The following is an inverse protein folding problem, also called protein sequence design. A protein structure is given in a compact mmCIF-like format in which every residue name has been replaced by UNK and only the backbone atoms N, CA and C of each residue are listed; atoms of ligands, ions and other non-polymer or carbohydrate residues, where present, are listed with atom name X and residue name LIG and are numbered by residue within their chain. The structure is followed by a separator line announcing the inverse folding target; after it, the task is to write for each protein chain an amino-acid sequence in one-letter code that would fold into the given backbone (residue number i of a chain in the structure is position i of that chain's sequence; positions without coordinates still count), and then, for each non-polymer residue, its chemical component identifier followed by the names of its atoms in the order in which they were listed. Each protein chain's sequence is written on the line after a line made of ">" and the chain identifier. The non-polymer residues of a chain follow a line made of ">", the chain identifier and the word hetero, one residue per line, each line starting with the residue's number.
data_IF_909887283511
#
_entry.id   IF_909887283511
#
_cell.length_a   1.000
_cell.length_b   1.000
_cell.length_c   1.000
_cell.angle_alpha   90.00
_cell.angle_beta   90.00
_cell.angle_gamma   90.00
#
_symmetry.space_group_name_H-M   'P 1'
#
loop_
_entity.id
_entity.type
_entity.pdbx_description
1 polymer ?
#
# COMPACT_ATOMS: atom_id res chain seq x y z
N UNK A 1 6.39 -19.56 -26.99
CA UNK A 1 5.23 -19.23 -27.35
C UNK A 1 3.96 -18.74 -27.16
N UNK A 2 3.07 -18.46 -26.58
CA UNK A 2 1.54 -18.72 -26.58
C UNK A 2 0.69 -17.55 -27.41
N UNK A 3 0.20 -17.86 -28.14
CA UNK A 3 -0.80 -17.06 -28.71
C UNK A 3 -2.39 -17.70 -28.65
N UNK A 4 -3.18 -16.90 -28.57
CA UNK A 4 -4.71 -16.77 -28.44
C UNK A 4 -5.75 -15.72 -29.72
N UNK A 5 -6.26 -16.47 -30.78
CA UNK A 5 -6.86 -15.89 -31.53
C UNK A 5 -8.51 -16.07 -31.35
N UNK A 6 -9.08 -14.44 -31.44
CA UNK A 6 -10.71 -14.42 -31.41
C UNK A 6 -10.54 -13.86 -32.35
N UNK A 7 -11.79 -14.17 -33.13
CA UNK A 7 -12.14 -13.51 -34.10
C UNK A 7 -10.44 -12.49 -34.69
N UNK A 8 -11.21 -11.24 -34.88
CA UNK A 8 -9.56 -10.65 -35.21
C UNK A 8 -8.83 -10.35 -34.48
N UNK A 9 -9.35 -10.85 -33.09
CA UNK A 9 -8.02 -9.98 -31.99
C UNK A 9 -7.25 -11.39 -31.86
N UNK A 10 -5.73 -10.67 -31.82
CA UNK A 10 -4.68 -12.12 -31.58
C UNK A 10 -3.96 -11.13 -29.92
N UNK A 11 -3.70 -12.29 -29.24
CA UNK A 11 -2.86 -12.09 -27.77
C UNK A 11 -1.54 -12.71 -28.45
N UNK A 12 -0.29 -12.45 -28.02
CA UNK A 12 1.16 -12.97 -27.97
C UNK A 12 1.27 -12.58 -26.82
N UNK A 13 1.68 -14.08 -26.41
CA UNK A 13 2.96 -13.98 -25.31
C UNK A 13 4.13 -14.53 -25.50
N UNK A 14 5.29 -13.64 -25.18
CA UNK A 14 6.50 -14.38 -25.75
C UNK A 14 7.29 -14.51 -24.26
N UNK A 15 7.87 -15.81 -24.05
CA UNK A 15 8.90 -16.20 -22.89
C UNK A 15 10.33 -15.75 -23.20
N UNK A 16 10.91 -14.57 -22.45
CA UNK A 16 12.30 -14.16 -22.77
C UNK A 16 12.95 -14.99 -21.18
N UNK A 17 14.17 -14.12 -21.17
CA UNK A 17 15.11 -14.29 -20.39
C UNK A 17 14.89 -13.72 -18.90
N UNK A 18 13.72 -12.83 -18.95
CA UNK A 18 13.15 -11.48 -18.08
C UNK A 18 11.54 -12.27 -17.54
N UNK A 19 11.38 -13.67 -18.13
CA UNK A 19 9.75 -14.11 -18.35
C UNK A 19 8.94 -13.64 -19.16
N UNK A 20 7.56 -13.62 -18.90
CA UNK A 20 6.11 -13.50 -19.70
C UNK A 20 6.51 -12.35 -20.08
N UNK A 21 5.90 -12.08 -21.44
CA UNK A 21 5.83 -10.39 -21.77
C UNK A 21 4.90 -10.76 -23.41
N UNK A 22 3.77 -9.57 -23.14
CA UNK A 22 2.73 -9.32 -24.32
C UNK A 22 3.55 -8.55 -25.54
N UNK A 23 3.53 -9.41 -26.26
CA UNK A 23 3.82 -8.17 -27.66
C UNK A 23 2.54 -8.62 -28.63
N UNK A 24 1.63 -8.70 -28.93
CA UNK A 24 0.27 -8.35 -29.43
C UNK A 24 -0.92 -8.29 -28.75
N UNK A 25 -1.96 -7.37 -28.42
CA UNK A 25 -1.94 -6.45 -29.58
C UNK A 25 -0.85 -4.99 -28.98
N UNK A 26 -0.80 -5.50 -27.38
CA UNK A 26 -0.29 -4.24 -26.70
C UNK A 26 1.35 -4.61 -26.50
N UNK A 27 2.42 -4.20 -26.45
CA UNK A 27 3.56 -4.32 -25.72
C UNK A 27 4.05 -4.14 -24.35
N UNK A 28 3.68 -4.99 -23.22
CA UNK A 28 3.71 -4.62 -22.29
C UNK A 28 4.63 -6.11 -21.39
N UNK A 29 4.44 -5.74 -19.94
CA UNK A 29 5.00 -6.86 -18.84
C UNK A 29 3.65 -7.66 -18.85
N UNK A 30 3.61 -8.87 -18.50
CA UNK A 30 2.73 -10.29 -18.34
C UNK A 30 2.59 -10.59 -17.01
N UNK A 31 1.76 -10.85 -16.32
CA UNK A 31 1.53 -11.31 -14.93
C UNK A 31 1.84 -12.79 -15.23
N UNK A 32 3.16 -13.28 -14.40
CA UNK A 32 3.92 -14.18 -14.95
C UNK A 32 3.06 -15.67 -13.95
N UNK A 33 2.55 -15.29 -13.04
CA UNK A 33 1.53 -16.81 -12.73
C UNK A 33 -0.21 -16.51 -13.32
N UNK A 34 -0.40 -15.57 -13.85
CA UNK A 34 -1.53 -15.75 -14.25
C UNK A 34 -1.29 -16.08 -15.67
N UNK A 35 -0.32 -16.43 -16.10
CA UNK A 35 0.51 -17.08 -17.66
C UNK A 35 0.60 -18.45 -17.39
N UNK A 36 1.48 -18.78 -16.27
CA UNK A 36 1.86 -19.91 -16.03
C UNK A 36 0.32 -21.01 -15.45
N UNK A 37 -0.95 -20.30 -14.12
CA UNK A 37 -1.80 -20.95 -14.21
C UNK A 37 -2.66 -20.93 -15.40
N UNK A 38 -2.50 -20.28 -16.81
CA UNK A 38 -3.23 -20.32 -18.09
C UNK A 38 -2.88 -21.82 -18.69
N UNK A 39 -1.62 -21.91 -19.04
CA UNK A 39 -1.03 -23.11 -19.48
C UNK A 39 -1.54 -24.23 -18.34
N UNK A 40 -1.24 -24.04 -17.48
CA UNK A 40 -1.60 -25.23 -16.38
C UNK A 40 -2.71 -25.96 -16.78
N UNK A 41 -4.00 -25.11 -16.49
CA UNK A 41 -5.50 -24.76 -16.84
C UNK A 41 -5.36 -26.02 -17.75
N UNK A 42 -4.68 -24.90 -19.08
CA UNK A 42 -4.51 -25.65 -20.47
C UNK A 42 -4.42 -27.60 -20.48
N UNK A 43 -3.04 -27.53 -19.77
CA UNK A 43 -2.84 -28.99 -20.00
C UNK A 43 -3.56 -29.63 -19.51
N UNK A 44 -3.92 -29.60 -18.21
CA UNK A 44 -4.98 -30.23 -17.34
C UNK A 44 -6.54 -30.30 -17.97
N UNK A 45 -6.47 -30.06 -19.32
CA UNK A 45 -7.71 -29.75 -19.98
C UNK A 45 -7.73 -31.41 -20.15
N UNK A 46 -8.83 -32.58 -19.49
CA UNK A 46 -8.97 -33.24 -20.42
C UNK A 46 -10.00 -33.67 -20.93
N UNK A 47 -9.64 -34.72 -22.13
CA UNK A 47 -10.98 -35.09 -22.88
C UNK A 47 -11.88 -35.89 -22.79
N UNK A 48 -12.94 -35.50 -22.16
CA UNK A 48 -14.04 -36.63 -21.94
C UNK A 48 -14.67 -37.49 -22.80
N UNK A 49 -15.12 -36.96 -23.95
CA UNK A 49 -14.79 -38.28 -24.83
C UNK A 49 -14.61 -37.75 -26.45
N UNK A 50 -13.84 -38.27 -27.09
CA UNK A 50 -13.64 -38.40 -28.45
C UNK A 50 -14.96 -38.74 -29.54
N UNK A 51 -15.38 -37.39 -30.29
CA UNK A 51 -16.55 -37.20 -31.33
C UNK A 51 -16.22 -37.60 -32.40
N UNK A 52 -15.45 -37.23 -33.13
CA UNK A 52 -14.50 -37.92 -34.65
C UNK A 52 -12.98 -37.81 -34.23
N UNK A 53 -12.62 -38.70 -35.20
CA UNK A 53 -11.11 -39.48 -34.95
C UNK A 53 -10.62 -39.23 -36.40
N UNK A 54 -9.01 -38.41 -36.32
CA UNK A 54 -8.40 -39.01 -37.79
C UNK A 54 -8.93 -38.23 -38.66
N UNK A 55 -8.77 -39.68 -39.78
CA UNK A 55 -9.04 -39.38 -41.34
C UNK A 55 -10.66 -38.76 -41.27
N UNK A 56 -11.84 -38.66 -40.68
CA UNK A 56 -12.84 -38.07 -40.45
C UNK A 56 -13.01 -36.76 -40.14
N UNK A 57 -12.22 -36.31 -39.67
CA UNK A 57 -11.79 -34.55 -39.27
C UNK A 57 -12.21 -33.66 -41.05
N UNK A 58 -12.85 -33.55 -41.32
CA UNK A 58 -12.94 -33.04 -42.37
C UNK A 58 -13.39 -31.47 -42.13
N UNK A 59 -13.43 -30.43 -42.83
CA UNK A 59 -14.21 -28.85 -42.72
C UNK A 59 -15.47 -29.22 -42.56
N UNK A 60 -16.08 -29.75 -43.16
CA UNK A 60 -17.95 -29.78 -42.94
C UNK A 60 -17.68 -30.71 -42.36
N UNK A 61 -17.56 -31.45 -41.20
CA UNK A 61 -17.41 -31.99 -39.92
C UNK A 61 -16.71 -30.88 -39.12
N UNK A 62 -15.86 -30.18 -39.25
CA UNK A 62 -15.82 -28.98 -37.89
C UNK A 62 -16.83 -28.05 -37.56
N UNK A 63 -16.80 -27.75 -39.26
CA UNK A 63 -17.97 -26.94 -39.31
C UNK A 63 -19.32 -27.49 -38.56
N UNK A 64 -19.55 -28.55 -38.06
CA UNK A 64 -21.06 -28.85 -37.26
C UNK A 64 -21.02 -28.50 -35.83
N UNK A 65 -19.25 -28.38 -35.42
CA UNK A 65 -18.92 -28.09 -34.15
C UNK A 65 -18.66 -27.11 -33.86
N UNK A 66 -18.77 -26.22 -34.77
CA UNK A 66 -18.54 -24.79 -34.65
C UNK A 66 -16.58 -24.14 -35.45
N UNK A 67 -16.06 -25.77 -35.45
CA UNK A 67 -14.76 -25.30 -35.11
C UNK A 67 -14.19 -25.02 -36.61
N UNK A 68 -15.03 -24.47 -37.75
CA UNK A 68 -14.61 -23.74 -38.66
C UNK A 68 -14.27 -22.40 -38.91
N UNK A 69 -15.26 -21.77 -37.65
CA UNK A 69 -14.88 -20.32 -36.83
C UNK A 69 -15.38 -20.80 -35.44
N UNK A 70 -13.83 -20.93 -35.10
CA UNK A 70 -13.56 -21.55 -33.41
C UNK A 70 -13.34 -20.17 -32.71
N UNK A 71 -14.63 -19.90 -31.48
CA UNK A 71 -14.52 -18.70 -30.66
C UNK A 71 -12.98 -18.26 -30.04
N UNK A 72 -11.64 -19.89 -29.84
CA UNK A 72 -10.66 -19.57 -29.22
C UNK A 72 -9.68 -20.49 -30.32
N UNK A 73 -8.69 -19.91 -30.41
CA UNK A 73 -8.04 -20.85 -30.80
C UNK A 73 -6.25 -20.56 -30.24
N UNK A 74 -6.16 -21.77 -29.72
CA UNK A 74 -4.90 -21.32 -28.61
C UNK A 74 -3.40 -22.09 -29.66
N UNK A 75 -2.64 -21.48 -29.49
CA UNK A 75 -1.08 -21.93 -30.47
C UNK A 75 -0.35 -22.13 -29.18
N UNK A 76 0.82 -22.99 -29.24
CA UNK A 76 1.62 -23.11 -28.47
C UNK A 76 2.75 -23.46 -29.67
N UNK A 77 4.03 -22.26 -29.22
CA UNK A 77 4.95 -22.84 -29.71
C UNK A 77 6.42 -22.91 -28.71
N UNK A 78 6.62 -24.43 -28.80
CA UNK A 78 7.86 -24.99 -27.63
C UNK A 78 9.93 -24.53 -28.10
N UNK A 79 10.40 -24.45 -27.25
CA UNK A 79 12.01 -23.78 -27.30
C UNK A 79 12.35 -24.65 -28.19
N UNK A 80 12.34 -25.49 -28.82
CA UNK A 80 12.86 -26.95 -30.03
C UNK A 80 12.07 -26.25 -31.55
N UNK A 81 10.99 -25.33 -31.25
CA UNK A 81 9.72 -25.04 -32.33
C UNK A 81 8.63 -26.02 -32.52
N UNK A 82 8.86 -27.26 -31.80
CA UNK A 82 6.89 -27.27 -31.88
C UNK A 82 6.39 -26.88 -31.61
N UNK A 83 4.83 -26.78 -32.30
CA UNK A 83 3.92 -26.14 -32.48
C UNK A 83 2.69 -27.00 -32.57
N UNK A 84 1.70 -26.51 -31.39
CA UNK A 84 0.37 -27.53 -31.25
C UNK A 84 -0.56 -26.26 -31.21
N UNK A 85 -1.49 -26.68 -31.99
CA UNK A 85 -2.75 -26.19 -32.07
C UNK A 85 -3.85 -26.57 -31.49
N UNK A 86 -4.58 -25.92 -30.54
CA UNK A 86 -6.30 -26.60 -30.15
C UNK A 86 -7.26 -24.72 -30.57
N UNK A 87 -8.32 -25.46 -31.08
CA UNK A 87 -9.44 -24.72 -31.30
C UNK A 87 -10.65 -25.03 -30.73
N UNK A 88 -11.09 -24.57 -30.19
CA UNK A 88 -12.73 -24.71 -29.16
C UNK A 88 -13.67 -23.58 -30.17
N UNK A 89 -15.14 -24.56 -30.37
CA UNK A 89 -15.92 -24.51 -31.51
C UNK A 89 -17.13 -24.53 -30.20
N UNK A 90 -18.70 -24.92 -30.58
CA UNK A 90 -19.42 -24.53 -29.76
C UNK A 90 -19.96 -25.35 -28.79
N UNK A 91 -20.72 -24.95 -27.64
CA UNK A 91 -21.38 -25.86 -26.60
C UNK A 91 -21.88 -27.12 -26.94
N UNK A 92 -21.87 -28.35 -26.23
CA UNK A 92 -22.35 -29.06 -26.83
C UNK A 92 -24.45 -28.91 -26.47
N UNK A 93 -25.07 -29.61 -27.00
CA UNK A 93 -26.61 -29.40 -27.01
C UNK A 93 -26.83 -29.20 -25.44
N UNK A 94 -26.35 -30.24 -24.59
CA UNK A 94 -26.65 -29.82 -22.78
C UNK A 94 -26.02 -28.84 -22.21
N UNK A 95 -25.15 -27.85 -22.72
CA UNK A 95 -24.47 -26.68 -22.50
C UNK A 95 -23.44 -27.24 -21.27
N UNK A 96 -22.78 -28.60 -21.31
CA UNK A 96 -22.54 -28.95 -19.96
C UNK A 96 -21.23 -29.52 -20.98
N UNK A 97 -20.84 -29.28 -22.05
CA UNK A 97 -19.41 -29.99 -22.82
C UNK A 97 -19.05 -28.47 -23.63
N UNK A 98 -18.10 -28.35 -24.36
CA UNK A 98 -17.66 -27.45 -25.27
C UNK A 98 -17.15 -28.31 -26.34
N UNK A 99 -17.46 -28.53 -26.97
CA UNK A 99 -16.30 -28.90 -28.55
C UNK A 99 -15.01 -28.42 -29.10
N UNK A 100 -13.61 -29.01 -28.77
CA UNK A 100 -12.76 -28.89 -29.32
C UNK A 100 -11.96 -29.70 -29.96
N UNK A 101 -10.67 -29.12 -30.99
CA UNK A 101 -10.01 -29.76 -32.20
C UNK A 101 -8.47 -29.80 -31.82
N UNK A 102 -8.16 -30.67 -31.72
CA UNK A 102 -6.54 -30.70 -31.82
C UNK A 102 -5.74 -30.81 -33.12
N UNK A 103 -5.03 -30.16 -33.70
CA UNK A 103 -4.42 -29.93 -35.47
C UNK A 103 -3.36 -31.07 -34.96
N UNK A 104 -2.64 -31.01 -35.95
CA UNK A 104 -1.50 -32.00 -36.67
C UNK A 104 -1.76 -33.02 -37.29
N UNK A 105 -0.71 -34.20 -37.06
CA UNK A 105 -1.01 -35.07 -38.13
C UNK A 105 -1.62 -36.23 -37.63
N UNK A 106 -2.68 -36.10 -36.19
CA UNK A 106 -3.89 -37.05 -35.88
C UNK A 106 -4.78 -36.01 -35.54
N UNK A 107 -5.63 -35.33 -36.51
CA UNK A 107 -6.63 -34.29 -35.87
C UNK A 107 -7.74 -34.98 -35.20
N UNK A 108 -8.04 -34.59 -34.03
CA UNK A 108 -9.32 -35.10 -33.64
C UNK A 108 -10.18 -34.41 -32.74
N UNK A 109 -11.55 -34.52 -32.87
CA UNK A 109 -12.61 -33.48 -32.56
C UNK A 109 -13.35 -34.25 -31.24
N UNK A 110 -13.21 -33.87 -30.13
CA UNK A 110 -13.83 -34.28 -28.31
C UNK A 110 -14.43 -33.40 -27.69
N UNK A 111 -14.89 -33.25 -26.70
CA UNK A 111 -15.64 -32.53 -25.61
C UNK A 111 -14.93 -32.59 -24.33
N UNK A 112 -14.83 -31.40 -23.87
CA UNK A 112 -14.33 -30.88 -22.57
C UNK A 112 -15.46 -30.29 -22.07
N UNK A 113 -15.19 -30.15 -20.33
CA UNK A 113 -16.38 -29.50 -19.62
C UNK A 113 -16.51 -28.23 -19.79
N UNK A 114 -17.72 -27.40 -20.17
CA UNK A 114 -17.79 -26.08 -20.31
C UNK A 114 -17.09 -25.27 -19.82
N UNK A 115 -16.85 -25.31 -18.03
CA UNK A 115 -16.12 -24.55 -17.01
C UNK A 115 -14.42 -24.64 -17.70
N UNK A 116 -14.57 -25.81 -17.99
CA UNK A 116 -12.45 -25.34 -18.73
C UNK A 116 -12.39 -24.51 -19.69
N UNK A 117 -13.43 -24.25 -20.79
CA UNK A 117 -13.47 -23.57 -21.63
C UNK A 117 -13.14 -22.26 -20.82
N UNK A 118 -14.02 -21.48 -20.30
CA UNK A 118 -14.92 -20.59 -19.22
C UNK A 118 -12.72 -19.98 -18.63
N UNK A 119 -12.20 -21.10 -17.96
CA UNK A 119 -11.40 -20.54 -17.72
C UNK A 119 -10.23 -20.21 -18.89
N UNK A 120 -9.68 -20.98 -19.86
CA UNK A 120 -9.19 -20.73 -20.92
C UNK A 120 -9.86 -19.09 -21.73
N UNK A 121 -10.90 -18.91 -21.50
CA UNK A 121 -11.52 -17.59 -22.54
C UNK A 121 -11.20 -16.21 -21.58
N UNK A 122 -9.85 -15.97 -22.05
CA UNK A 122 -8.88 -14.68 -21.32
C UNK A 122 -9.05 -13.77 -22.30
N UNK A 123 -8.98 -12.76 -21.84
CA UNK A 123 -9.15 -11.17 -22.35
C UNK A 123 -7.14 -10.74 -22.22
N UNK A 124 -6.76 -9.83 -23.30
CA UNK A 124 -5.01 -8.89 -22.51
C UNK A 124 -5.18 -8.65 -21.41
N UNK A 125 -6.13 -8.00 -20.92
CA UNK A 125 -6.39 -7.55 -19.53
C UNK A 125 -6.09 -8.91 -18.51
N UNK A 126 -6.26 -10.04 -18.96
CA UNK A 126 -5.95 -11.21 -17.76
C UNK A 126 -4.31 -11.39 -17.63
N UNK A 127 -3.66 -10.86 -18.63
CA UNK A 127 -2.41 -11.53 -18.70
C UNK A 127 -1.22 -10.36 -18.44
N UNK A 128 -1.88 -8.88 -18.46
CA UNK A 128 -1.18 -7.66 -18.18
C UNK A 128 -0.40 -7.74 -17.05
N UNK A 129 0.79 -7.26 -16.54
CA UNK A 129 0.93 -7.14 -15.46
C UNK A 129 0.27 -6.16 -14.61
N UNK A 130 -0.45 -6.07 -14.03
CA UNK A 130 -1.68 -5.18 -12.91
C UNK A 130 -1.11 -4.16 -11.74
N UNK A 131 0.45 -4.76 -11.36
CA UNK A 131 1.25 -4.01 -10.47
C UNK A 131 1.36 -2.39 -10.94
N UNK A 132 0.68 -1.71 -10.04
CA UNK A 132 0.33 -0.30 -9.79
C UNK A 132 2.30 0.74 -10.68
N UNK A 133 2.43 -0.17 -9.59
CA UNK A 133 4.12 0.00 -9.27
C UNK A 133 5.04 -1.24 -9.12
N UNK A 134 6.00 -1.53 -9.49
CA UNK A 134 6.97 -2.76 -9.37
C UNK A 134 8.37 -2.03 -8.34
N UNK A 135 8.37 -2.81 -7.50
CA UNK A 135 9.42 -2.37 -6.51
C UNK A 135 10.09 -3.54 -5.31
N UNK A 136 10.60 -3.23 -4.24
CA UNK A 136 10.93 -3.65 -3.60
C UNK A 136 10.36 -3.59 -2.36
N UNK A 137 9.29 -4.00 -1.50
CA UNK A 137 9.03 -2.65 -0.62
C UNK A 137 9.80 -2.46 0.46
N UNK A 138 11.05 -3.87 0.98
CA UNK A 138 11.84 -3.60 2.70
C UNK A 138 12.86 -3.02 1.88
N UNK A 139 13.13 -2.73 0.46
CA UNK A 139 14.40 -1.72 0.06
C UNK A 139 14.13 -0.68 -0.05
N UNK A 140 12.91 0.08 0.25
CA UNK A 140 12.67 1.17 0.35
C UNK A 140 13.23 1.93 1.23
N UNK A 141 14.51 3.01 0.95
CA UNK A 141 15.36 3.61 1.29
C UNK A 141 14.63 5.21 1.86
N UNK A 142 13.86 5.71 1.22
CA UNK A 142 13.01 7.02 0.80
C UNK A 142 12.16 6.93 0.14
N UNK A 143 10.60 7.85 0.67
CA UNK A 143 9.51 7.96 0.10
C UNK A 143 8.86 9.58 0.57
N UNK A 144 8.42 10.00 -0.95
CA UNK A 144 8.52 11.61 -0.99
C UNK A 144 7.39 11.84 -1.67
N UNK A 145 6.24 12.44 -1.57
CA UNK A 145 4.81 12.92 -1.87
C UNK A 145 5.13 14.51 -2.20
N UNK A 146 5.27 14.68 -3.13
CA UNK A 146 4.71 16.17 -4.17
C UNK A 146 3.21 16.41 -4.72
N UNK A 147 2.48 17.40 -4.21
CA UNK A 147 1.14 18.01 -4.85
C UNK A 147 0.73 18.78 -3.89
N UNK A 148 -0.91 18.60 -4.16
CA UNK A 148 -1.64 19.78 -3.69
C UNK A 148 -2.03 19.14 -2.40
N UNK A 149 -1.73 18.21 -2.09
CA UNK A 149 -2.18 17.68 -0.71
C UNK A 149 -1.00 17.64 0.72
N UNK A 150 0.12 18.40 0.01
CA UNK A 150 0.83 18.90 0.95
C UNK A 150 2.22 18.45 0.42
N UNK A 151 3.54 18.25 0.66
CA UNK A 151 4.77 17.47 0.44
C UNK A 151 5.55 16.91 1.79
N UNK A 152 5.98 15.93 1.71
CA UNK A 152 6.59 15.06 2.96
C UNK A 152 8.03 14.19 1.88
N UNK A 153 8.85 14.19 2.96
CA UNK A 153 10.12 13.63 2.92
C UNK A 153 9.97 12.89 3.51
N UNK A 154 10.57 11.21 3.55
CA UNK A 154 10.13 10.11 4.88
C UNK A 154 12.07 9.51 4.09
N UNK A 155 13.25 9.64 4.76
CA UNK A 155 14.13 8.85 5.09
C UNK A 155 14.09 7.36 5.98
N UNK A 156 14.35 6.16 5.31
CA UNK A 156 14.68 5.32 6.69
C UNK A 156 16.12 5.73 7.10
N UNK A 157 16.20 5.45 8.51
CA UNK A 157 17.74 5.12 9.04
C UNK A 157 17.64 4.15 9.90
N UNK A 158 18.48 2.91 9.53
CA UNK A 158 18.54 1.29 10.04
C UNK A 158 16.76 0.97 10.07
N UNK A 159 16.37 0.89 11.15
CA UNK A 159 15.06 0.05 11.36
C UNK A 159 13.82 1.45 11.66
N UNK A 160 14.08 2.20 11.21
CA UNK A 160 13.05 3.61 11.77
C UNK A 160 12.73 4.94 10.85
N UNK A 161 11.29 5.32 10.38
CA UNK A 161 11.27 6.26 9.66
C UNK A 161 11.63 7.78 10.11
N UNK A 162 12.37 8.45 9.29
CA UNK A 162 12.47 9.63 10.00
C UNK A 162 11.84 10.66 8.74
N UNK A 163 10.38 11.69 9.64
CA UNK A 163 10.42 12.75 8.34
C UNK A 163 11.70 13.77 8.77
N UNK A 164 11.91 14.17 6.78
CA UNK A 164 12.35 15.08 6.72
C UNK A 164 12.05 16.61 6.75
N UNK A 165 10.59 16.59 5.93
CA UNK A 165 9.86 17.18 5.58
C UNK A 165 8.61 16.86 6.06
N UNK A 166 7.19 18.50 6.07
CA UNK A 166 7.35 19.37 6.38
C UNK A 166 8.13 20.07 7.48
N UNK A 167 8.13 18.69 8.53
CA UNK A 167 9.03 19.18 10.16
C UNK A 167 10.16 18.01 10.32
N UNK A 168 11.25 18.16 10.73
CA UNK A 168 12.02 16.60 11.26
C UNK A 168 11.52 16.43 12.80
N UNK A 169 10.96 15.24 12.46
CA UNK A 169 10.64 14.25 13.10
C UNK A 169 10.61 12.59 13.38
N UNK A 170 10.13 11.89 13.97
CA UNK A 170 9.90 10.29 13.97
C UNK A 170 9.03 10.35 13.23
N UNK A 171 8.70 9.28 12.05
CA UNK A 171 7.52 8.84 11.47
C UNK A 171 6.86 7.91 12.26
N UNK A 172 5.28 7.62 11.62
CA UNK A 172 4.98 6.44 12.41
C UNK A 172 4.95 5.50 11.48
N UNK A 173 5.76 3.90 11.69
CA UNK A 173 6.12 3.11 11.36
C UNK A 173 5.07 2.71 10.56
N UNK A 174 4.34 2.32 11.67
CA UNK A 174 2.94 1.66 10.96
C UNK A 174 2.26 2.55 9.74
N UNK A 175 2.02 3.71 9.89
CA UNK A 175 1.23 4.30 8.73
C UNK A 175 2.38 4.34 7.86
N UNK A 176 3.57 4.41 7.60
CA UNK A 176 4.43 4.41 6.36
C UNK A 176 4.67 3.01 5.88
N UNK A 177 4.46 2.21 6.18
CA UNK A 177 4.60 0.78 6.13
C UNK A 177 3.29 0.51 5.62
N UNK A 178 1.53 1.13 5.91
CA UNK A 178 0.52 0.87 5.39
C UNK A 178 0.22 1.70 3.71
N UNK A 179 1.42 2.70 3.91
CA UNK A 179 0.74 3.18 2.24
C UNK A 179 2.06 2.72 1.93
N UNK A 180 3.00 2.01 1.42
CA UNK A 180 4.07 1.62 0.77
C UNK A 180 3.56 -0.11 0.64
N UNK A 181 2.43 -0.58 2.01
CA UNK A 181 1.96 -1.89 1.76
C UNK A 181 0.62 -1.89 0.55
N UNK A 182 -0.15 -0.72 0.69
CA UNK A 182 -1.19 0.06 -0.38
C UNK A 182 -0.72 0.34 -1.59
N UNK A 183 0.41 0.28 -1.56
CA UNK A 183 1.14 0.76 -3.46
C UNK A 183 1.73 -0.74 -3.89
N UNK A 184 2.21 -1.36 -3.17
CA UNK A 184 2.74 -2.92 -3.68
C UNK A 184 1.44 -3.98 -4.06
N UNK A 185 0.61 -3.88 -3.01
CA UNK A 185 -0.88 -4.93 -3.18
C UNK A 185 -2.24 -3.82 -4.09
N UNK A 186 -1.97 -2.95 -4.66
CA UNK A 186 -2.88 -2.18 -5.34
C UNK A 186 -2.59 -2.14 -6.43
N UNK A 187 -3.58 -2.99 -7.09
CA UNK A 187 -3.46 -3.32 -8.91
C UNK A 187 -4.46 -2.32 -9.61
N UNK A 188 -4.42 -2.26 -11.15
CA UNK A 188 -4.49 -1.41 -12.14
C UNK A 188 -5.83 -1.87 -12.52
N UNK A 189 -6.67 -0.83 -12.57
CA UNK A 189 -8.50 -1.73 -12.51
C UNK A 189 -8.54 -1.70 -14.06
N UNK A 190 -8.29 -0.73 -14.80
CA UNK A 190 -8.16 -0.83 -16.19
C UNK A 190 -6.75 -0.08 -16.90
N UNK A 191 -6.76 -0.16 -18.12
CA UNK A 191 -6.11 0.58 -19.11
C UNK A 191 -6.89 1.44 -20.06
N UNK A 192 -6.39 3.03 -19.96
CA UNK A 192 -7.30 3.37 -20.25
C UNK A 192 -6.72 4.20 -21.84
N UNK A 193 -5.15 4.42 -21.51
CA UNK A 193 -4.65 4.94 -23.07
C UNK A 193 -3.16 4.17 -23.14
N UNK A 194 -2.51 3.40 -24.12
CA UNK A 194 -1.01 3.21 -24.88
C UNK A 194 0.05 3.72 -24.71
N UNK A 195 -0.94 5.52 -25.04
CA UNK A 195 0.73 5.70 -25.24
C UNK A 195 0.05 7.63 -25.55
N UNK A 196 -0.48 8.23 -23.93
CA UNK A 196 -1.19 9.32 -24.53
C UNK A 196 -0.48 10.50 -24.77
N UNK A 197 -0.76 11.71 -25.57
CA UNK A 197 -0.23 12.81 -26.45
C UNK A 197 -0.48 13.64 -24.50
N UNK A 198 0.77 15.06 -25.02
CA UNK A 198 0.23 16.17 -24.09
C UNK A 198 -1.05 16.56 -23.78
N UNK A 199 -2.13 16.67 -24.63
CA UNK A 199 -3.30 17.37 -24.58
C UNK A 199 -3.88 15.65 -23.59
N UNK A 200 -4.40 14.33 -23.95
CA UNK A 200 -4.75 13.67 -23.26
C UNK A 200 -4.02 13.48 -21.68
N UNK A 201 -3.03 13.92 -21.57
CA UNK A 201 -2.49 13.82 -20.10
C UNK A 201 -2.68 14.66 -19.47
N UNK A 202 -3.44 16.31 -20.05
CA UNK A 202 -3.85 17.15 -19.21
C UNK A 202 -5.56 16.94 -19.11
N UNK A 203 -6.11 16.29 -19.87
CA UNK A 203 -7.76 16.05 -19.75
C UNK A 203 -7.57 14.92 -18.68
N UNK A 204 -6.64 13.76 -18.40
CA UNK A 204 -6.50 13.07 -17.47
C UNK A 204 -6.12 14.01 -16.15
N UNK A 205 -6.14 14.98 -15.69
CA UNK A 205 -5.51 15.82 -14.53
C UNK A 205 -3.83 15.63 -14.42
N UNK A 206 -3.49 15.06 -15.47
CA UNK A 206 -1.68 15.26 -15.28
C UNK A 206 -1.31 17.09 -15.62
N UNK A 207 -0.99 17.44 -14.67
CA UNK A 207 -0.34 18.96 -14.43
C UNK A 207 -0.24 19.14 -12.91
N UNK A 208 -0.26 20.54 -13.07
CA UNK A 208 -0.02 21.52 -11.74
C UNK A 208 -0.53 20.66 -10.28
N UNK A 209 -1.31 19.74 -10.64
CA UNK A 209 -2.57 19.58 -9.48
C UNK A 209 -1.88 17.94 -9.60
N UNK A 210 -1.15 17.34 -10.21
CA UNK A 210 -0.69 15.88 -10.23
C UNK A 210 -0.06 15.64 -8.85
N UNK A 211 -0.43 14.58 -7.89
CA UNK A 211 -0.07 14.11 -6.78
C UNK A 211 0.99 13.02 -7.17
N UNK A 212 2.25 13.14 -7.03
CA UNK A 212 3.64 12.55 -7.13
C UNK A 212 3.95 11.83 -6.29
N UNK A 213 4.19 10.29 -6.05
CA UNK A 213 4.48 9.99 -5.21
C UNK A 213 5.83 9.09 -5.52
N UNK A 214 7.14 9.11 -4.93
CA UNK A 214 8.28 8.86 -5.15
C UNK A 214 9.10 8.20 -4.28
N UNK A 215 9.64 7.20 -4.62
CA UNK A 215 10.20 5.53 -4.37
C UNK A 215 11.57 5.92 -4.16
N UNK A 216 12.74 6.23 -3.74
CA UNK A 216 14.05 5.39 -3.79
C UNK A 216 14.21 4.11 -3.01
N UNK A 217 14.73 3.07 -4.03
CA UNK A 217 14.61 1.69 -4.05
C UNK A 217 16.35 1.33 -4.03
N UNK A 218 16.35 0.12 -2.99
CA UNK A 218 17.77 -0.14 -3.08
C UNK A 218 19.02 0.48 -2.36
N UNK A 219 20.54 0.11 -2.34
CA UNK A 219 21.18 0.77 -1.97
C UNK A 219 21.75 1.85 -3.34
N UNK A 220 21.40 1.39 -4.78
CA UNK A 220 21.74 2.24 -5.87
C UNK A 220 20.38 3.11 -6.09
N UNK A 221 19.88 3.16 -4.87
CA UNK A 221 18.17 4.08 -5.05
C UNK A 221 17.78 4.86 -5.81
N UNK A 222 17.32 3.46 -6.60
CA UNK A 222 16.13 3.71 -8.40
C UNK A 222 15.14 4.07 -7.75
N UNK A 223 15.09 5.12 -8.52
CA UNK A 223 13.85 5.82 -8.33
C UNK A 223 12.52 5.16 -9.11
N UNK A 224 11.57 4.92 -8.57
CA UNK A 224 10.05 4.65 -9.02
C UNK A 224 9.03 5.34 -8.17
N UNK A 225 8.25 6.18 -9.27
CA UNK A 225 7.32 7.36 -9.31
C UNK A 225 6.15 7.13 -9.68
N UNK A 226 4.61 6.96 -8.97
CA UNK A 226 3.85 7.37 -9.23
C UNK A 226 3.33 8.28 -9.10
N UNK A 227 2.65 8.42 -10.56
CA UNK A 227 1.35 9.81 -10.43
C UNK A 227 0.41 9.50 -10.43
N UNK A 228 -0.45 10.58 -9.72
CA UNK A 228 -1.90 10.71 -9.88
C UNK A 228 -2.70 11.67 -10.66
N UNK A 229 -3.26 11.48 -11.53
CA UNK A 229 -3.62 12.49 -12.20
C UNK A 229 -5.46 12.92 -11.31
N UNK A 230 -6.58 13.22 -12.46
CA UNK A 230 -7.80 13.60 -11.91
C UNK A 230 -8.84 12.40 -12.00
N UNK A 231 -9.68 12.46 -10.78
CA UNK A 231 -11.02 11.67 -10.98
C UNK A 231 -11.56 11.44 -12.25
N UNK A 232 -11.85 10.00 -12.45
CA UNK A 232 -12.35 9.72 -13.74
C UNK A 232 -14.56 10.15 -13.25
N UNK A 233 -14.68 10.50 -12.53
CA UNK A 233 -16.29 10.68 -12.57
C UNK A 233 -17.40 9.17 -12.01
N UNK A 234 -16.20 8.66 -12.10
CA UNK A 234 -16.95 7.06 -11.66
C UNK A 234 -16.57 6.46 -9.85
N UNK A 235 -15.21 7.12 -9.56
CA UNK A 235 -14.69 6.67 -8.39
C UNK A 235 -13.38 5.89 -8.41
N UNK A 236 -12.86 6.08 -9.49
CA UNK A 236 -11.60 5.96 -9.74
C UNK A 236 -10.54 6.81 -10.18
N UNK A 237 -9.26 6.88 -10.45
CA UNK A 237 -8.41 7.97 -10.28
C UNK A 237 -7.77 7.67 -12.20
N UNK A 238 -7.22 8.65 -12.48
CA UNK A 238 -6.21 8.43 -13.43
C UNK A 238 -4.67 8.41 -13.10
N UNK A 239 -3.95 7.48 -13.14
CA UNK A 239 -2.78 7.46 -12.88
C UNK A 239 -1.80 6.66 -13.84
N UNK A 240 -0.34 7.00 -13.63
CA UNK A 240 1.08 6.02 -14.16
C UNK A 240 1.77 6.05 -13.68
N UNK A 241 2.46 5.12 -13.86
CA UNK A 241 4.24 4.64 -13.60
C UNK A 241 5.09 5.62 -14.27
N UNK A 242 5.50 6.31 -14.16
CA UNK A 242 6.52 6.83 -14.79
C UNK A 242 7.67 6.70 -15.64
N UNK A 243 8.07 5.11 -15.57
CA UNK A 243 8.31 4.39 -16.23
C UNK A 243 7.94 3.64 -16.95
N UNK A 244 6.54 3.79 -17.82
CA UNK A 244 5.88 3.65 -18.38
C UNK A 244 4.81 4.31 -19.29
N UNK A 245 4.84 4.35 -20.78
CA UNK A 245 3.57 5.11 -21.33
C UNK A 245 2.37 5.46 -20.67
N UNK A 246 1.83 4.34 -20.33
CA UNK A 246 0.19 4.04 -20.31
C UNK A 246 -0.38 4.91 -19.03
N UNK A 247 -1.51 5.00 -19.38
CA UNK A 247 -2.23 6.01 -18.03
C UNK A 247 -3.09 4.70 -17.95
N UNK A 248 -3.84 4.74 -16.59
CA UNK A 248 -4.40 3.39 -16.22
C UNK A 248 -5.83 4.04 -14.90
N UNK A 249 -6.59 3.15 -14.61
CA UNK A 249 -7.42 3.29 -13.07
C UNK A 249 -6.61 2.98 -12.04
N UNK A 250 -7.01 3.69 -11.01
CA UNK A 250 -6.36 3.05 -9.65
C UNK A 250 -8.23 3.47 -8.68
N UNK A 251 -8.26 2.63 -8.16
CA UNK A 251 -8.91 2.67 -6.70
C UNK A 251 -9.02 3.83 -6.07
N UNK A 252 -9.88 4.61 -5.62
CA UNK A 252 -9.73 5.27 -4.46
C UNK A 252 -8.96 5.18 -3.37
N UNK A 253 -9.19 4.11 -2.68
CA UNK A 253 -9.05 3.86 -1.62
C UNK A 253 -6.86 3.90 -1.17
N UNK A 254 -6.29 3.51 -2.47
CA UNK A 254 -4.82 4.23 -2.83
C UNK A 254 -4.85 5.45 -2.49
N UNK A 255 -5.39 5.95 -3.29
CA UNK A 255 -5.27 7.68 -3.67
C UNK A 255 -5.57 8.21 -2.30
N UNK A 256 -7.05 8.29 -1.11
CA UNK A 256 -7.11 8.18 -0.61
C UNK A 256 -6.18 7.88 0.68
N UNK A 257 -5.07 7.08 0.51
CA UNK A 257 -3.71 7.16 1.56
C UNK A 257 -3.13 7.80 1.23
N UNK A 258 -2.71 7.76 -0.08
CA UNK A 258 -1.69 9.03 -0.82
C UNK A 258 -1.80 10.26 -0.57
N UNK A 259 -2.85 10.64 -0.31
CA UNK A 259 -3.49 12.10 -0.16
C UNK A 259 -3.51 12.69 1.43
N UNK A 260 -3.51 11.54 2.00
CA UNK A 260 -3.18 12.00 3.68
C UNK A 260 -2.45 13.08 3.95
N UNK A 261 -2.40 14.29 4.99
CA UNK A 261 -2.12 14.76 5.92
C UNK A 261 -0.43 14.29 5.74
N UNK A 262 0.26 15.45 5.62
CA UNK A 262 1.79 15.00 6.08
C UNK A 262 1.90 14.58 7.75
N UNK A 263 1.29 15.23 8.44
CA UNK A 263 1.17 15.22 9.70
C UNK A 263 0.69 13.36 10.62
N UNK A 264 -0.23 12.74 9.19
CA UNK A 264 -0.40 11.60 9.64
C UNK A 264 0.36 10.65 9.44
N UNK A 265 1.96 10.92 9.14
CA UNK A 265 3.15 9.98 8.81
C UNK A 265 3.97 10.25 10.09
N UNK A 266 3.63 11.26 11.23
CA UNK A 266 4.54 11.45 11.94
C UNK A 266 3.99 10.47 13.56
N UNK A 267 5.05 10.22 14.06
CA UNK A 267 4.75 9.74 15.61
C UNK A 267 3.95 10.43 16.61
N UNK A 268 3.53 9.32 17.17
CA UNK A 268 2.05 9.98 17.67
C UNK A 268 2.97 10.35 19.30
N UNK A 269 3.68 9.42 19.98
CA UNK A 269 4.31 9.41 21.03
C UNK A 269 5.26 10.49 21.41
N UNK A 270 4.98 11.50 21.90
CA UNK A 270 5.78 12.63 22.25
C UNK A 270 6.79 12.13 23.14
N UNK A 271 6.91 11.15 24.04
CA UNK A 271 7.34 11.06 25.13
C UNK A 271 8.44 9.34 24.88
N UNK A 272 9.56 9.31 24.96
CA UNK A 272 9.96 7.57 25.56
C UNK A 272 11.10 8.09 26.16
N UNK A 273 11.02 7.06 27.36
CA UNK A 273 11.60 7.01 28.64
C UNK A 273 11.53 5.99 29.13
N UNK A 274 12.53 5.34 29.70
CA UNK A 274 13.02 4.46 31.01
C UNK A 274 12.16 4.60 31.87
N UNK A 275 11.03 4.27 32.52
CA UNK A 275 10.55 4.22 33.86
C UNK A 275 11.15 4.50 35.07
N UNK A 276 11.72 3.43 34.77
CA UNK A 276 12.84 2.71 35.71
C UNK A 276 14.17 3.76 36.34
N UNK A 277 14.26 4.33 35.19
CA UNK A 277 15.62 5.43 35.37
C UNK A 277 14.87 6.95 36.35
N UNK A 278 13.68 7.12 35.83
CA UNK A 278 13.21 8.46 36.21
C UNK A 278 13.09 8.38 37.99
N UNK A 279 14.02 9.13 38.84
CA UNK A 279 14.02 9.35 40.47
C UNK A 279 13.38 9.98 40.96
N UNK A 280 13.18 11.77 40.23
CA UNK A 280 12.74 12.61 40.61
C UNK A 280 11.34 13.03 39.72
N UNK A 281 9.90 13.26 40.24
CA UNK A 281 9.05 13.92 39.50
C UNK A 281 8.74 15.17 40.66
N UNK A 282 8.30 16.33 39.78
CA UNK A 282 7.77 17.22 40.30
C UNK A 282 6.19 17.54 39.23
N UNK A 283 5.28 18.06 39.72
CA UNK A 283 3.80 18.91 39.26
C UNK A 283 3.57 19.98 39.98
N UNK A 284 3.58 20.76 38.56
CA UNK A 284 2.98 22.10 39.12
C UNK A 284 1.47 22.25 38.57
N UNK A 285 0.66 23.05 38.89
CA UNK A 285 -0.77 23.33 38.05
C UNK A 285 -1.20 25.12 38.35
N UNK A 286 -1.26 25.70 37.14
CA UNK A 286 -1.16 27.29 37.39
C UNK A 286 -0.50 27.68 37.64
N UNK A 287 0.56 27.17 37.34
CA UNK A 287 2.20 28.15 37.75
C UNK A 287 2.74 27.93 39.13
N UNK A 288 1.83 27.00 40.09
CA UNK A 288 1.96 26.69 41.51
C UNK A 288 2.35 25.12 41.71
N UNK A 289 3.53 24.72 42.50
CA UNK A 289 4.08 23.68 42.74
C UNK A 289 2.67 22.88 43.23
N UNK A 290 2.58 21.80 42.92
CA UNK A 290 1.55 20.76 43.51
C UNK A 290 2.29 19.68 44.55
N UNK A 291 2.82 18.96 44.15
CA UNK A 291 3.72 18.23 44.61
C UNK A 291 5.05 18.27 43.81
N UNK A 292 6.28 17.58 44.74
CA UNK A 292 7.10 16.91 44.47
C UNK A 292 7.55 15.46 45.19
N UNK A 293 8.07 14.80 44.28
CA UNK A 293 8.66 13.59 45.09
C UNK A 293 10.24 12.99 43.84
N UNK A 294 10.68 12.48 45.25
CA UNK A 294 11.86 11.34 44.72
C UNK A 294 11.76 9.95 45.39
N UNK A 295 12.46 9.08 44.70
CA UNK A 295 12.59 7.68 44.67
C UNK A 295 13.77 7.38 46.13
N UNK A 296 13.75 6.73 46.95
CA UNK A 296 14.78 6.64 48.18
C UNK A 296 15.32 4.98 47.05
N UNK A 297 16.61 4.82 47.95
CA UNK A 297 17.38 3.64 47.87
C UNK A 297 16.79 2.46 47.53
N UNK A 298 15.46 2.26 48.08
CA UNK A 298 14.57 1.05 47.62
C UNK A 298 13.51 1.62 46.61
N UNK A 299 14.00 2.36 46.12
CA UNK A 299 13.11 2.45 44.68
C UNK A 299 11.54 3.20 45.65
N UNK A 300 11.35 3.38 46.38
CA UNK A 300 10.34 3.81 47.15
C UNK A 300 10.09 5.16 47.34
N UNK A 301 8.63 5.93 46.38
CA UNK A 301 8.41 6.83 46.23
C UNK A 301 7.86 8.14 47.77
N UNK A 302 8.89 8.99 47.79
CA UNK A 302 8.90 9.58 49.16
C UNK A 302 8.28 11.55 48.21
N UNK A 303 7.25 12.15 48.80
CA UNK A 303 7.08 13.11 49.00
C UNK A 303 8.22 14.40 49.32
N UNK A 304 9.08 14.95 48.98
CA UNK A 304 9.77 15.87 48.78
C UNK A 304 9.34 17.58 49.48
N UNK A 305 7.73 17.37 48.63
CA UNK A 305 7.09 18.77 48.94
C UNK A 305 5.67 18.11 48.26
N UNK A 306 4.83 18.57 49.36
CA UNK A 306 5.17 19.14 50.92
C UNK A 306 5.54 17.71 51.63
N UNK A 307 6.60 18.27 52.24
CA UNK A 307 7.67 17.24 53.42
C UNK A 307 6.92 16.74 53.95
N UNK A 308 6.70 15.53 54.36
CA UNK A 308 6.49 14.92 55.53
C UNK A 308 5.05 13.85 55.55
N UNK A 309 5.15 13.72 54.27
CA UNK A 309 4.10 13.21 53.82
C UNK A 309 4.46 11.38 53.43
N UNK A 310 3.60 10.65 52.87
CA UNK A 310 4.17 9.47 52.47
C UNK A 310 3.28 9.31 50.75
N UNK A 311 4.52 9.38 50.35
CA UNK A 311 3.93 9.36 48.44
C UNK A 311 3.25 8.26 48.19
N UNK A 312 1.93 8.27 47.25
CA UNK A 312 1.49 6.96 46.54
C UNK A 312 2.23 6.50 45.23
N UNK A 313 2.96 5.74 46.24
CA UNK A 313 4.19 5.23 44.72
C UNK A 313 3.17 4.67 43.57
N UNK A 314 1.92 3.75 43.76
CA UNK A 314 1.51 3.67 43.05
C UNK A 314 0.97 4.69 41.70
N UNK A 315 0.45 5.97 42.06
CA UNK A 315 -0.28 6.86 41.53
C UNK A 315 1.38 7.46 40.72
N UNK A 316 2.05 7.49 41.09
CA UNK A 316 3.68 8.12 40.35
C UNK A 316 3.77 7.26 39.48
N UNK A 317 3.65 5.97 39.94
CA UNK A 317 4.25 4.99 38.65
C UNK A 317 3.30 4.86 37.35
N UNK A 318 2.01 5.21 38.18
CA UNK A 318 0.51 5.43 36.86
C UNK A 318 1.08 6.30 35.88
N UNK A 319 1.17 7.44 36.32
CA UNK A 319 1.68 9.05 35.88
C UNK A 319 3.00 8.28 34.75
N UNK A 320 3.82 7.79 35.64
CA UNK A 320 5.12 7.67 34.17
C UNK A 320 4.64 6.63 33.22
N UNK A 321 3.58 5.79 33.69
CA UNK A 321 2.88 4.58 32.97
C UNK A 321 2.15 5.74 31.85
N UNK A 322 1.49 6.83 31.73
CA UNK A 322 0.45 7.14 31.13
C UNK A 322 1.11 8.21 30.27
N UNK A 323 2.06 8.98 30.88
CA UNK A 323 3.11 9.84 30.07
C UNK A 323 3.70 9.02 29.23
N UNK A 324 4.61 7.44 29.24
CA UNK A 324 5.34 6.73 28.27
C UNK A 324 4.43 6.11 27.30
N UNK A 325 2.86 5.86 27.90
CA UNK A 325 2.02 5.54 26.72
C UNK A 325 1.19 6.40 26.00
N UNK A 326 1.21 7.62 26.24
CA UNK A 326 0.50 9.04 25.89
C UNK A 326 0.74 8.93 24.18
N UNK A 327 -0.22 8.44 23.82
CA UNK A 327 -0.34 8.75 21.88
C UNK A 327 -1.57 10.00 21.90
N UNK A 328 -0.55 10.98 21.09
CA UNK A 328 -1.47 12.95 21.04
C UNK A 328 -2.28 12.18 19.63
N UNK A 329 -3.41 13.07 19.68
CA UNK A 329 -4.33 12.64 18.69
C UNK A 329 -4.23 13.87 17.19
N UNK A 330 -3.17 14.82 17.14
CA UNK A 330 -2.62 15.48 16.76
C UNK A 330 -1.32 16.36 16.58
N UNK A 331 -1.32 17.36 15.69
CA UNK A 331 0.19 18.04 15.59
C UNK A 331 -0.55 20.01 15.69
N UNK A 332 -0.10 20.84 16.34
CA UNK A 332 -0.03 21.92 16.11
C UNK A 332 0.88 22.86 15.45
N UNK A 333 0.93 24.21 14.77
CA UNK A 333 1.96 24.78 14.77
C UNK A 333 2.75 25.63 15.15
N UNK A 334 1.98 25.93 16.17
CA UNK A 334 1.93 26.85 17.42
C UNK A 334 1.03 26.52 18.74
N UNK A 335 1.47 26.71 20.31
CA UNK A 335 0.13 27.36 21.06
C UNK A 335 -0.88 28.23 20.88
N UNK A 336 -2.04 27.71 20.50
CA UNK A 336 -3.05 29.61 20.53
C UNK A 336 -2.78 30.51 21.52
N UNK A 337 -2.89 31.55 21.11
CA UNK A 337 -3.10 32.49 21.84
C UNK A 337 -4.20 32.44 22.71
N UNK A 338 -3.75 32.72 23.90
CA UNK A 338 -5.12 32.59 25.31
C UNK A 338 -4.80 31.79 25.72
N UNK A 339 -4.24 30.48 25.41
CA UNK A 339 -3.95 28.99 25.86
C UNK A 339 -3.19 29.08 27.11
N UNK A 340 -3.92 29.16 28.46
CA UNK A 340 -4.06 28.82 30.34
C UNK A 340 -2.83 28.01 29.89
N UNK A 341 -1.60 28.15 30.48
CA UNK A 341 -0.72 27.04 31.30
C UNK A 341 -1.46 26.12 32.23
N UNK A 342 -1.81 24.64 31.90
CA UNK A 342 -2.82 24.21 33.14
C UNK A 342 -1.75 23.26 34.23
N UNK A 343 -0.75 22.51 33.08
CA UNK A 343 -0.06 21.67 33.78
C UNK A 343 1.49 21.66 33.68
N UNK A 344 2.39 21.69 34.13
CA UNK A 344 3.64 21.21 34.13
C UNK A 344 4.23 19.91 34.80
N UNK A 345 4.60 18.88 33.89
CA UNK A 345 5.51 17.85 34.98
C UNK A 345 6.87 17.89 34.66
N UNK A 346 7.96 17.68 35.92
CA UNK A 346 9.22 17.91 35.30
C UNK A 346 9.46 16.32 35.79
N UNK A 347 10.33 15.62 34.93
CA UNK A 347 11.19 13.99 35.27
C UNK A 347 12.26 14.38 35.37
N UNK A 348 13.06 13.83 36.29
CA UNK A 348 14.66 13.86 36.37
C UNK A 348 15.17 12.02 36.36
N UNK A 349 16.01 11.80 35.61
CA UNK A 349 16.53 10.45 36.00
C UNK A 349 17.73 10.21 36.62
N UNK A 350 18.33 9.40 36.45
CA UNK A 350 19.47 8.97 37.35
C UNK A 350 20.83 9.40 36.76
N UNK A 351 20.58 10.16 35.81
CA UNK A 351 21.65 11.07 34.92
C UNK A 351 21.46 12.32 35.49
N UNK A 352 21.13 13.35 35.95
CA UNK A 352 20.50 14.00 35.96
C UNK A 352 19.77 14.79 34.64
N UNK A 353 19.10 14.16 33.48
CA UNK A 353 18.52 14.55 32.74
C UNK A 353 16.96 15.01 33.17
N UNK A 354 17.04 16.01 32.63
CA UNK A 354 15.60 16.53 33.09
C UNK A 354 14.99 16.73 32.27
N UNK A 355 13.60 16.60 32.06
CA UNK A 355 12.34 16.83 30.78
C UNK A 355 10.98 17.82 31.53
N UNK A 356 10.96 18.73 31.15
CA UNK A 356 10.35 19.42 31.37
C UNK A 356 8.66 19.50 30.15
N UNK A 357 7.29 18.93 30.58
CA UNK A 357 6.58 18.74 29.97
C UNK A 357 5.35 20.09 30.26
N UNK A 358 5.16 20.50 29.54
CA UNK A 358 4.29 22.16 29.54
C UNK A 358 3.01 21.69 28.46
N UNK A 359 1.35 21.27 29.59
CA UNK A 359 0.03 21.33 29.12
C UNK A 359 -0.25 22.67 29.22
N UNK A 360 -0.80 23.11 27.50
CA UNK A 360 -1.71 24.20 27.51
C UNK A 360 -3.14 23.91 27.43
N UNK A 361 -4.22 25.16 27.83
CA UNK A 361 -5.88 24.72 27.88
C UNK A 361 -5.72 25.89 27.18
N UNK A 362 -6.94 25.75 25.80
CA UNK A 362 -7.51 26.94 25.25
C UNK A 362 -9.00 26.22 25.16
N UNK A 363 -10.28 26.42 25.16
CA UNK A 363 -11.26 26.04 24.46
C UNK A 363 -11.74 24.45 24.20
N UNK A 364 -11.26 24.18 25.74
CA UNK A 364 -11.16 22.49 26.13
C UNK A 364 -10.27 21.49 24.98
N UNK A 365 -9.62 22.17 24.19
CA UNK A 365 -8.43 21.49 24.00
C UNK A 365 -7.14 21.83 24.46
N UNK A 366 -6.24 20.32 24.82
CA UNK A 366 -5.13 20.60 25.28
C UNK A 366 -3.71 20.45 24.53
N UNK A 367 -2.47 21.05 24.75
CA UNK A 367 -1.77 21.42 23.88
C UNK A 367 -0.60 21.12 24.49
N UNK A 368 0.60 20.17 24.52
CA UNK A 368 1.61 19.67 25.30
C UNK A 368 2.96 19.93 24.29
N UNK A 369 3.79 20.62 24.98
CA UNK A 369 4.79 20.43 24.84
C UNK A 369 5.72 20.59 25.54
N UNK A 370 7.16 19.60 25.19
CA UNK A 370 8.34 19.52 25.53
C UNK A 370 9.61 20.64 25.27
N UNK A 371 9.98 20.70 26.51
CA UNK A 371 11.42 21.57 26.76
C UNK A 371 12.56 21.19 25.91
N UNK A 372 12.83 21.85 24.64
CA UNK A 372 13.27 21.68 23.37
C UNK A 372 12.68 21.03 22.44
N UNK A 373 11.71 20.64 22.48
CA UNK A 373 11.55 20.17 21.32
C UNK A 373 10.41 21.46 20.23
N UNK A 374 10.46 21.56 19.41
CA UNK A 374 9.58 22.90 18.74
C UNK A 374 8.31 22.19 17.93
N UNK A 375 8.13 21.17 18.49
CA UNK A 375 6.50 20.35 18.06
C UNK A 375 5.76 20.60 19.27
N UNK A 376 4.31 20.86 18.98
CA UNK A 376 2.76 20.93 19.74
C UNK A 376 2.13 20.50 19.10
N UNK A 377 2.41 19.33 20.46
CA UNK A 377 1.07 17.91 20.25
C UNK A 377 -0.54 18.41 20.66
N UNK A 378 -1.22 17.74 20.18
CA UNK A 378 -2.90 18.21 20.52
C UNK A 378 -2.93 16.92 21.39
N UNK A 379 -3.61 17.17 21.96
CA UNK A 379 -4.20 15.89 23.70
C UNK A 379 -5.33 15.11 23.32
N UNK A 380 -6.13 14.65 23.66
CA UNK A 380 -7.43 14.05 24.12
C UNK A 380 -7.34 14.66 25.67
N UNK A 381 -8.71 14.88 26.01
CA UNK A 381 -9.18 15.07 26.96
C UNK A 381 -9.55 14.29 27.94
N UNK A 382 -9.10 13.19 27.56
CA UNK A 382 -9.19 11.57 28.71
C UNK A 382 -7.65 11.33 28.89
N UNK A 383 -6.49 11.87 27.75
CA UNK A 383 -5.28 11.64 28.02
C UNK A 383 -4.88 12.70 29.64
N UNK A 384 -5.59 13.66 28.91
CA UNK A 384 -4.90 14.89 29.89
C UNK A 384 -5.68 14.97 31.44
N UNK A 385 -6.71 14.60 31.33
CA UNK A 385 -7.54 14.09 32.57
C UNK A 385 -6.95 13.04 33.84
N UNK A 386 -5.89 12.03 33.28
CA UNK A 386 -5.48 10.88 33.58
C UNK A 386 -3.87 11.54 33.74
N UNK A 387 -3.12 12.76 33.28
CA UNK A 387 -2.13 13.38 33.84
C UNK A 387 -2.22 14.54 34.91
N UNK A 388 -3.41 14.93 34.99
CA UNK A 388 -4.02 15.51 36.17
C UNK A 388 -4.03 15.54 37.17
N UNK A 389 -3.25 14.48 38.16
CA UNK A 389 -3.43 14.12 39.35
C UNK A 389 -4.03 14.94 40.51
N UNK A 390 -4.52 14.87 41.22
CA UNK A 390 -4.96 14.99 42.63
C UNK A 390 -4.21 14.41 43.50
N UNK A 391 -3.48 15.03 44.53
CA UNK A 391 -2.73 14.49 45.66
C UNK A 391 -3.45 13.83 46.78
#
# INVERSE_FOLDING_TARGET
>A
RLALGRGDTIIVLQKGADGWKLSSPVVDGADQEAVERYLRNLGESEREKIVVENQSVTSTEAGKYGLATPRLTIELEAEDGEKQEVKWGADSPTDRFTYAQIGGANPEIFVVRAWRFDNLDKGVFDFRDRRVLTFAKDEVVELRRKGPFGEFVLERQKETWQMRQPVSALADEDAVNALLNKIDTSEIEAFVDEGPDQDALKAYGFGPHTTELTMLVGPDKVEKRLLIGGDNGQGSFYARDASRPQVFLLDSTLVQQAVKAPNTLRDKKPLRFDKDSITEIALGKQGKQVFAAAKDTAGVWDLTDPTGREGKSWKLNSLLSDLNELEVVGFASEVPEGAALALVISLTGDGKDSSVISVHQVDGVSYLQLEGDPAVYVMDTEDFAELDLGL
#
